data_IF_175848639708
#
_entry.id   IF_175848639708
#
_cell.length_a   1.000
_cell.length_b   1.000
_cell.length_c   1.000
_cell.angle_alpha   90.00
_cell.angle_beta   90.00
_cell.angle_gamma   90.00
#
_symmetry.space_group_name_H-M   'P 1'
#
loop_
_entity.id
_entity.type
_entity.pdbx_description
1 polymer ?
#
# COMPACT_ATOMS: atom_id res chain seq x y z
N UNK A 1 -7.66 -11.94 -3.81
CA UNK A 1 -7.25 -11.26 -3.27
C UNK A 1 -6.89 -9.83 -4.37
N UNK A 2 -6.82 -8.65 -3.91
CA UNK A 2 -6.05 -7.29 -4.47
C UNK A 2 -4.75 -6.93 -4.33
N UNK A 3 -4.03 -7.01 -5.59
CA UNK A 3 -2.25 -6.28 -4.82
C UNK A 3 -2.41 -4.74 -4.79
N UNK A 4 -2.14 -4.03 -3.91
CA UNK A 4 -2.02 -2.79 -4.21
C UNK A 4 -0.62 -2.25 -4.00
N UNK A 5 -0.18 -1.06 -4.50
CA UNK A 5 1.00 -0.58 -4.00
C UNK A 5 1.02 1.34 -3.99
N UNK A 6 1.38 1.27 -2.55
CA UNK A 6 1.55 2.94 -1.90
C UNK A 6 2.70 3.10 -2.10
N UNK A 7 2.96 4.58 -2.32
CA UNK A 7 3.84 5.34 -3.01
C UNK A 7 4.72 5.40 -4.43
N UNK A 8 3.47 5.28 -5.51
CA UNK A 8 4.21 5.65 -6.81
C UNK A 8 4.17 6.71 -6.84
N UNK A 9 5.48 6.95 -7.71
CA UNK A 9 6.26 6.66 -8.60
C UNK A 9 7.34 5.73 -8.05
N UNK A 10 7.67 5.76 -7.00
CA UNK A 10 9.10 5.00 -5.94
C UNK A 10 8.70 5.29 -4.38
N UNK A 11 8.93 4.03 -3.20
CA UNK A 11 9.00 4.59 -2.02
C UNK A 11 10.24 4.40 -1.91
N UNK A 12 10.85 5.44 -1.25
CA UNK A 12 12.21 5.92 -0.65
C UNK A 12 12.10 6.70 0.46
N UNK A 13 13.29 6.37 1.51
CA UNK A 13 13.34 7.32 2.76
C UNK A 13 13.92 8.88 1.98
N UNK A 14 13.07 10.10 2.62
CA UNK A 14 13.54 11.14 2.69
C UNK A 14 13.15 11.51 0.87
N UNK A 15 13.18 12.91 0.88
CA UNK A 15 12.92 13.75 -0.47
C UNK A 15 13.71 13.63 -1.65
N UNK A 16 14.90 12.80 -1.66
CA UNK A 16 15.38 12.64 -2.60
C UNK A 16 15.72 10.77 -3.51
N UNK A 17 14.37 11.45 -4.39
CA UNK A 17 14.50 9.97 -5.74
C UNK A 17 15.04 9.97 -6.36
N UNK A 18 16.10 8.88 -6.59
CA UNK A 18 17.16 8.24 -7.64
C UNK A 18 15.83 7.74 -9.16
N UNK A 19 15.97 8.35 -9.70
CA UNK A 19 15.11 8.33 -10.77
C UNK A 19 16.01 6.80 -11.36
N UNK A 20 17.07 6.48 -11.33
CA UNK A 20 17.58 5.13 -11.73
C UNK A 20 17.01 4.29 -10.95
N UNK A 21 16.44 4.12 -9.79
CA UNK A 21 16.50 3.38 -8.87
C UNK A 21 14.39 3.17 -9.32
N UNK A 22 14.18 4.43 -9.23
CA UNK A 22 12.11 4.54 -9.84
C UNK A 22 12.15 3.60 -10.81
N UNK A 23 12.92 3.76 -11.93
CA UNK A 23 12.76 3.06 -12.99
C UNK A 23 13.18 1.82 -13.14
N UNK A 24 14.10 1.30 -12.66
CA UNK A 24 14.58 -0.43 -12.45
C UNK A 24 13.22 -0.99 -11.73
N UNK A 25 12.74 -0.32 -10.40
CA UNK A 25 11.79 -0.81 -9.46
C UNK A 25 10.35 -1.31 -10.51
N UNK A 26 10.14 -0.24 -11.11
CA UNK A 26 8.81 0.14 -11.29
C UNK A 26 8.47 -1.06 -12.81
N UNK A 27 10.05 -1.13 -13.96
CA UNK A 27 9.57 -1.87 -14.66
C UNK A 27 10.07 -3.14 -14.36
N UNK A 28 10.58 -3.51 -13.35
CA UNK A 28 10.36 -5.09 -12.54
C UNK A 28 8.95 -5.16 -12.22
N UNK A 29 8.29 -4.52 -11.47
CA UNK A 29 7.06 -4.81 -11.01
C UNK A 29 5.94 -5.09 -11.67
N UNK A 30 5.98 -3.94 -12.57
CA UNK A 30 5.04 -3.49 -13.89
C UNK A 30 5.06 -5.09 -14.75
N UNK A 31 6.16 -5.08 -14.70
CA UNK A 31 6.74 -6.23 -16.28
C UNK A 31 6.11 -7.73 -15.37
N UNK A 32 6.24 -7.92 -14.03
CA UNK A 32 5.96 -9.42 -13.16
C UNK A 32 4.49 -9.76 -13.02
N UNK A 33 3.76 -8.63 -12.93
CA UNK A 33 2.41 -8.41 -12.44
C UNK A 33 1.50 -8.57 -14.01
N UNK A 34 2.03 -7.75 -15.23
CA UNK A 34 1.39 -8.46 -16.49
C UNK A 34 2.04 -9.57 -16.73
N UNK A 35 3.01 -10.37 -17.15
CA UNK A 35 3.28 -11.90 -17.33
C UNK A 35 2.36 -12.52 -16.42
N UNK A 36 2.30 -12.02 -15.01
CA UNK A 36 1.73 -13.36 -14.04
C UNK A 36 0.10 -13.10 -14.17
N UNK A 37 -0.39 -12.12 -15.07
CA UNK A 37 -2.31 -11.43 -15.19
C UNK A 37 -2.49 -11.02 -14.12
N UNK A 38 -1.78 -10.69 -13.39
CA UNK A 38 -1.74 -9.85 -11.70
C UNK A 38 -3.23 -8.61 -11.86
N UNK A 39 -3.62 -8.56 -11.52
CA UNK A 39 -4.42 -7.31 -11.64
C UNK A 39 -3.82 -6.54 -10.45
N UNK A 40 -3.94 -5.20 -10.15
CA UNK A 40 -2.93 -3.93 -9.16
C UNK A 40 -3.41 -2.73 -9.39
N UNK A 41 -3.56 -2.49 -8.16
CA UNK A 41 -3.28 -0.86 -7.91
C UNK A 41 -2.52 -0.14 -7.28
N UNK A 42 -2.32 1.04 -8.28
CA UNK A 42 -1.37 1.84 -7.52
C UNK A 42 -1.57 3.09 -7.10
N UNK A 43 -0.95 3.47 -5.84
CA UNK A 43 -1.54 4.56 -5.10
C UNK A 43 -0.39 5.46 -5.45
N UNK A 44 -0.67 6.87 -6.22
CA UNK A 44 0.51 8.01 -6.51
C UNK A 44 0.37 9.61 -5.28
N UNK A 45 1.44 9.66 -4.86
CA UNK A 45 2.22 10.89 -4.53
C UNK A 45 2.14 11.68 -5.43
N UNK A 46 1.15 12.70 -5.99
CA UNK A 46 1.78 14.02 -6.32
C UNK A 46 3.44 14.19 -6.66
N UNK A 47 3.77 14.47 -5.44
CA UNK A 47 5.21 15.23 -5.39
C UNK A 47 6.28 14.44 -5.61
N UNK A 48 6.12 12.96 -5.66
CA UNK A 48 6.69 11.77 -6.29
C UNK A 48 6.89 12.15 -7.47
N UNK A 49 5.33 12.20 -8.65
CA UNK A 49 5.72 12.24 -9.80
C UNK A 49 6.58 13.57 -10.07
N UNK A 50 6.18 14.58 -9.48
CA UNK A 50 6.46 16.08 -9.74
C UNK A 50 8.38 16.04 -9.81
N UNK A 51 8.91 15.50 -8.50
CA UNK A 51 9.95 15.19 -8.05
C UNK A 51 11.23 14.33 -9.30
N UNK A 52 10.13 13.72 -10.22
CA UNK A 52 10.56 12.48 -11.20
C UNK A 52 10.85 13.41 -12.91
N UNK A 53 9.93 14.35 -12.73
CA UNK A 53 9.50 15.36 -14.01
C UNK A 53 8.98 14.23 -14.84
N UNK A 54 9.05 14.16 -16.27
CA UNK A 54 8.39 13.17 -17.16
C UNK A 54 8.81 12.28 -17.13
N UNK A 55 9.85 11.45 -16.43
CA UNK A 55 9.91 10.62 -15.60
C UNK A 55 8.58 9.49 -14.92
N UNK A 56 8.66 10.12 -13.87
CA UNK A 56 7.16 10.56 -12.98
C UNK A 56 5.92 9.94 -13.58
N UNK A 57 5.65 11.36 -14.77
CA UNK A 57 4.48 10.70 -15.72
C UNK A 57 4.70 9.68 -16.40
N UNK A 58 5.66 8.87 -17.16
CA UNK A 58 5.36 8.03 -18.33
C UNK A 58 5.64 6.75 -17.42
N UNK A 59 6.03 6.47 -15.68
CA UNK A 59 5.80 5.68 -14.97
C UNK A 59 4.54 5.25 -14.56
N UNK A 60 3.78 6.30 -14.37
CA UNK A 60 2.68 6.12 -13.93
C UNK A 60 1.41 6.10 -14.88
N UNK A 61 2.26 6.20 -16.35
CA UNK A 61 1.45 5.47 -17.56
C UNK A 61 1.15 4.03 -17.99
N UNK A 62 2.09 3.42 -17.09
CA UNK A 62 2.30 2.10 -17.62
C UNK A 62 1.03 1.97 -16.28
N UNK A 63 0.82 2.08 -15.34
CA UNK A 63 -0.33 1.54 -14.03
C UNK A 63 -1.25 2.08 -14.71
N UNK A 64 -1.83 2.94 -15.81
CA UNK A 64 -3.09 3.51 -16.57
C UNK A 64 -3.09 2.44 -17.53
N UNK A 65 -2.63 1.10 -17.65
CA UNK A 65 -2.87 0.24 -18.62
C UNK A 65 -2.99 -1.37 -18.37
N UNK A 66 -4.23 -2.48 -19.05
CA UNK A 66 -4.74 -3.48 -19.00
C UNK A 66 -5.16 -3.73 -17.67
N UNK A 67 -4.85 -4.83 -16.87
CA UNK A 67 -5.12 -4.94 -15.41
C UNK A 67 -4.50 -4.18 -14.49
N UNK A 68 -3.31 -3.08 -14.74
CA UNK A 68 -3.01 -2.12 -13.94
C UNK A 68 -3.82 -0.76 -13.33
N UNK A 69 -4.55 -0.30 -12.50
CA UNK A 69 -5.12 0.92 -12.10
C UNK A 69 -4.56 1.85 -11.49
N UNK A 70 -4.69 3.30 -11.56
CA UNK A 70 -4.19 4.65 -10.47
C UNK A 70 -5.14 4.35 -9.44
N UNK A 71 -4.38 5.06 -8.72
CA UNK A 71 -5.30 5.60 -7.42
C UNK A 71 -4.85 6.84 -6.81
N UNK A 72 -5.51 7.41 -5.88
CA UNK A 72 -4.56 8.48 -4.90
C UNK A 72 -4.54 8.20 -3.73
N UNK A 73 -3.28 8.94 -3.57
CA UNK A 73 -2.47 9.01 -2.02
C UNK A 73 -1.89 10.05 -1.65
N UNK A 74 -2.78 11.22 -2.23
CA UNK A 74 -2.68 12.53 -1.96
C UNK A 74 -0.91 13.42 -2.92
N UNK A 75 -0.94 14.71 -1.97
CA UNK A 75 0.07 15.03 -2.64
C UNK A 75 1.47 15.24 -2.24
N UNK A 76 1.79 14.88 -0.61
CA UNK A 76 2.84 14.91 0.04
C UNK A 76 3.18 13.73 0.76
N UNK A 77 2.30 13.04 1.18
CA UNK A 77 2.51 12.02 1.97
C UNK A 77 2.19 12.55 3.25
N UNK A 78 1.15 12.53 3.62
CA UNK A 78 0.87 13.71 4.51
C UNK A 78 0.10 12.50 5.69
N UNK A 79 0.02 13.35 7.26
CA UNK A 79 -0.19 12.05 8.08
C UNK A 79 -1.94 13.19 8.29
N UNK A 80 -2.90 12.81 8.16
CA UNK A 80 -4.47 13.46 8.55
C UNK A 80 -4.36 13.70 9.52
N UNK A 81 -3.82 12.92 10.65
CA UNK A 81 -4.04 13.39 12.05
C UNK A 81 -3.57 14.53 12.35
N UNK A 82 -2.42 15.23 11.98
CA UNK A 82 -1.87 16.44 12.31
C UNK A 82 -2.25 17.58 11.78
N UNK A 83 -3.40 17.32 10.54
CA UNK A 83 -3.78 18.53 9.63
C UNK A 83 -5.14 18.60 9.92
N UNK A 84 -6.17 19.60 9.80
CA UNK A 84 -7.38 20.21 9.83
C UNK A 84 -8.12 19.94 8.37
N UNK A 85 -9.22 19.61 8.43
CA UNK A 85 -9.64 19.24 7.17
C UNK A 85 -9.50 19.92 6.23
N UNK A 86 -9.68 21.16 5.92
CA UNK A 86 -9.54 22.26 5.16
C UNK A 86 -7.92 22.03 4.51
N UNK A 87 -7.07 21.02 5.09
CA UNK A 87 -5.78 20.94 4.54
C UNK A 87 -5.57 19.70 3.93
N UNK A 88 -6.67 18.78 4.69
CA UNK A 88 -6.20 17.83 3.73
C UNK A 88 -7.45 17.69 2.57
N UNK A 89 -8.45 18.20 2.73
CA UNK A 89 -9.03 18.28 1.11
C UNK A 89 -8.28 18.77 0.13
N UNK A 90 -6.95 20.05 0.49
CA UNK A 90 -6.24 20.57 -0.43
C UNK A 90 -5.10 19.15 -0.67
N UNK A 91 -4.91 18.75 0.48
CA UNK A 91 -3.62 17.30 -0.17
C UNK A 91 -4.49 16.33 -1.26
N UNK A 92 -6.09 16.05 -0.88
CA UNK A 92 -6.33 15.04 -1.35
C UNK A 92 -6.56 15.44 -3.14
N UNK A 93 -6.94 17.06 -2.91
CA UNK A 93 -6.80 17.76 -4.41
C UNK A 93 -5.67 17.22 -5.50
N UNK A 94 -5.28 18.35 -5.02
CA UNK A 94 -3.48 18.26 -5.28
C UNK A 94 -2.74 16.94 -5.71
N UNK A 95 -3.15 16.14 -5.46
CA UNK A 95 -2.80 14.47 -5.30
C UNK A 95 -3.14 14.04 -6.88
N UNK A 96 -4.23 14.84 -6.96
CA UNK A 96 -5.00 14.49 -8.47
C UNK A 96 -4.28 14.91 -9.75
N UNK A 97 -3.40 15.88 -9.52
CA UNK A 97 -2.93 16.82 -10.86
C UNK A 97 -2.17 16.25 -11.54
N UNK A 98 -1.65 15.37 -11.80
CA UNK A 98 -1.43 14.01 -12.72
C UNK A 98 -2.16 12.79 -13.40
N UNK A 99 -2.32 12.46 -12.15
CA UNK A 99 -3.44 11.10 -12.37
C UNK A 99 -4.68 11.36 -12.68
N UNK A 100 -5.62 12.16 -12.24
CA UNK A 100 -6.78 12.38 -13.36
C UNK A 100 -7.27 12.51 -14.47
N UNK A 101 -6.39 13.81 -15.20
CA UNK A 101 -6.57 14.12 -16.76
C UNK A 101 -5.85 12.66 -17.16
N UNK A 102 -4.61 12.18 -16.73
CA UNK A 102 -3.71 10.81 -17.23
C UNK A 102 -5.18 9.72 -17.68
N UNK A 103 -5.81 9.17 -16.57
CA UNK A 103 -7.30 8.52 -16.43
C UNK A 103 -7.84 8.63 -17.53
N UNK A 104 -8.26 10.20 -17.17
CA UNK A 104 -9.98 10.18 -18.05
C UNK A 104 -9.39 10.06 -19.66
N UNK A 105 -8.38 10.27 -19.90
CA UNK A 105 -7.12 10.78 -21.16
C UNK A 105 -7.86 9.27 -22.21
N UNK A 106 -8.07 8.30 -21.76
CA UNK A 106 -8.16 6.58 -21.97
C UNK A 106 -9.74 6.32 -21.33
N UNK A 107 -10.70 7.30 -20.66
CA UNK A 107 -11.50 6.65 -20.47
C UNK A 107 -11.59 5.82 -19.17
N UNK A 108 -10.79 6.04 -18.03
CA UNK A 108 -10.81 5.08 -17.27
C UNK A 108 -10.83 6.49 -15.94
N UNK A 109 -11.26 5.85 -14.87
CA UNK A 109 -11.51 6.55 -13.49
C UNK A 109 -10.39 6.08 -12.56
N UNK A 110 -10.43 7.12 -11.18
CA UNK A 110 -9.52 6.83 -10.16
C UNK A 110 -10.83 6.62 -9.03
N UNK A 111 -11.30 5.88 -8.83
CA UNK A 111 -12.41 5.63 -7.68
C UNK A 111 -11.31 5.39 -6.33
N UNK A 112 -10.56 5.33 -6.01
CA UNK A 112 -10.09 5.01 -4.85
C UNK A 112 -9.19 6.01 -4.47
N UNK A 113 -9.07 6.62 -3.19
CA UNK A 113 -7.93 7.14 -2.56
C UNK A 113 -7.51 5.99 -1.21
N UNK A 114 -6.14 5.71 -0.96
CA UNK A 114 -5.73 5.44 0.16
C UNK A 114 -4.91 6.44 0.91
N UNK A 115 -5.55 6.66 2.53
CA UNK A 115 -4.39 7.68 3.42
C UNK A 115 -3.45 7.33 3.23
N UNK A 116 -2.11 7.80 3.23
CA UNK A 116 -0.95 8.15 4.32
C UNK A 116 -0.89 7.28 5.87
N UNK A 117 -0.31 6.20 5.89
CA UNK A 117 -0.08 5.85 7.36
C UNK A 117 -1.60 4.87 7.73
N UNK A 118 -2.87 4.53 6.68
CA UNK A 118 -3.73 4.59 6.91
C UNK A 118 -4.63 5.20 7.43
N UNK A 119 -4.14 6.09 7.98
CA UNK A 119 -4.74 7.54 8.77
C UNK A 119 -6.32 8.46 8.37
N UNK A 120 -7.41 7.51 8.53
CA UNK A 120 -8.62 8.16 8.26
C UNK A 120 -9.34 8.71 8.41
N UNK A 121 -8.66 9.66 9.90
CA UNK A 121 -9.21 10.48 11.01
C UNK A 121 -9.12 9.86 12.48
N UNK A 122 -8.74 10.63 13.30
CA UNK A 122 -8.03 10.49 14.75
C UNK A 122 -9.43 11.12 15.80
N UNK A 123 -10.62 11.42 14.95
CA UNK A 123 -12.06 11.43 15.73
C UNK A 123 -12.76 11.71 14.60
N UNK A 124 -14.57 11.05 15.33
CA UNK A 124 -15.05 10.82 14.85
C UNK A 124 -15.62 12.59 13.49
N UNK A 125 -16.21 13.26 14.12
CA UNK A 125 -16.08 14.56 12.95
C UNK A 125 -15.24 14.59 12.35
N UNK A 126 -13.71 13.95 12.46
CA UNK A 126 -12.64 14.34 11.35
C UNK A 126 -13.26 13.32 10.54
N UNK A 127 -13.25 11.92 10.56
CA UNK A 127 -13.17 10.50 9.68
C UNK A 127 -14.80 10.73 9.32
N UNK A 128 -15.79 11.58 9.74
CA UNK A 128 -17.08 11.87 8.99
C UNK A 128 -17.28 12.59 8.15
N UNK A 129 -16.02 14.01 8.38
CA UNK A 129 -16.02 14.67 7.17
C UNK A 129 -14.97 14.36 6.16
N UNK A 130 -14.01 14.08 6.38
CA UNK A 130 -12.91 13.43 5.18
C UNK A 130 -14.31 12.30 4.62
N UNK A 131 -14.64 11.05 4.87
CA UNK A 131 -15.73 10.50 4.08
C UNK A 131 -16.63 11.08 3.28
N UNK A 132 -17.24 11.73 3.88
CA UNK A 132 -18.21 12.78 3.15
C UNK A 132 -17.20 13.68 1.80
N UNK A 133 -16.44 14.20 2.35
CA UNK A 133 -15.37 15.06 1.15
C UNK A 133 -14.83 14.04 -0.07
N UNK A 134 -14.73 12.87 0.56
CA UNK A 134 -13.54 11.60 -0.38
C UNK A 134 -15.24 11.06 -1.35
N UNK A 135 -16.26 10.78 -1.10
CA UNK A 135 -17.31 10.61 -1.40
C UNK A 135 -17.93 11.29 -2.32
N UNK A 136 -18.08 13.06 -2.49
CA UNK A 136 -18.03 14.19 -2.99
C UNK A 136 -17.23 14.16 -4.23
N UNK A 137 -15.97 13.96 -4.23
CA UNK A 137 -15.06 13.60 -5.13
C UNK A 137 -14.76 12.56 -6.04
N UNK A 138 -16.49 11.48 -5.77
CA UNK A 138 -15.59 10.31 -6.12
C UNK A 138 -14.93 9.12 -6.07
N UNK A 139 -14.69 9.17 -5.05
CA UNK A 139 -13.98 8.71 -4.15
C UNK A 139 -14.09 7.47 -3.17
N UNK A 140 -13.79 6.62 -2.82
CA UNK A 140 -13.88 5.38 -1.77
C UNK A 140 -12.90 5.17 -1.28
N UNK A 141 -12.35 5.03 0.25
CA UNK A 141 -11.28 4.53 0.81
C UNK A 141 -10.94 3.15 0.63
N UNK A 142 -9.46 3.22 -0.08
CA UNK A 142 -9.31 2.30 -0.22
C UNK A 142 -8.61 1.52 1.12
N UNK A 143 -9.54 0.48 1.39
CA UNK A 143 -8.91 -0.90 2.73
C UNK A 143 -7.75 -1.60 2.63
N UNK A 144 -6.59 -1.69 3.61
CA UNK A 144 -5.83 -2.72 3.59
C UNK A 144 -6.09 -3.59 4.22
N UNK A 145 -6.07 -5.06 3.99
CA UNK A 145 -6.12 -5.90 5.00
C UNK A 145 -4.91 -6.95 5.63
N UNK A 146 -3.91 -6.68 4.60
CA UNK A 146 -2.53 -7.54 4.89
C UNK A 146 -1.27 -6.47 4.80
N UNK A 147 -0.98 -6.52 6.06
CA UNK A 147 0.85 -5.64 5.60
C UNK A 147 1.82 -6.79 6.40
N UNK A 148 2.81 -6.21 5.78
CA UNK A 148 4.53 -7.62 5.76
C UNK A 148 5.35 -6.33 5.89
N UNK A 149 5.20 -5.19 6.58
CA UNK A 149 5.83 -4.03 6.88
C UNK A 149 6.96 -3.71 5.99
N UNK A 150 7.15 -3.97 4.68
CA UNK A 150 8.13 -4.08 3.70
C UNK A 150 9.19 -2.84 3.50
N UNK A 151 8.27 -1.80 4.30
CA UNK A 151 9.30 -0.58 4.59
C UNK A 151 10.44 -0.91 5.44
N UNK A 152 9.93 -1.34 6.37
CA UNK A 152 11.31 -1.67 7.25
C UNK A 152 12.55 -2.82 7.15
N UNK A 153 12.03 -3.46 5.72
CA UNK A 153 13.18 -4.69 5.44
C UNK A 153 13.85 -3.80 3.89
N UNK A 154 13.35 -2.64 3.57
CA UNK A 154 13.45 -2.14 2.30
C UNK A 154 14.59 -1.28 2.90
N UNK A 155 14.44 -0.76 3.93
CA UNK A 155 15.58 0.51 4.85
C UNK A 155 17.03 -0.51 4.98
N UNK A 156 16.56 -1.90 5.68
CA UNK A 156 17.79 -2.72 5.48
C UNK A 156 18.65 -3.03 3.96
N UNK A 157 17.12 -3.53 3.24
CA UNK A 157 17.99 -3.87 1.89
C UNK A 157 18.47 -2.89 0.64
N UNK A 158 18.21 -1.49 1.36
CA UNK A 158 18.86 0.01 0.50
C UNK A 158 20.47 0.10 1.29
N UNK A 159 20.40 -0.10 2.46
CA UNK A 159 21.41 0.28 3.25
C UNK A 159 22.75 -1.29 2.44
N UNK A 160 22.19 -2.17 2.50
CA UNK A 160 22.94 -3.11 1.69
C UNK A 160 23.64 -2.64 0.19
N UNK A 161 22.36 -2.78 -0.57
CA UNK A 161 22.64 -2.01 -2.40
C UNK A 161 23.60 -1.20 -1.71
N UNK A 162 23.66 0.14 -1.22
CA UNK A 162 24.32 0.88 -0.89
C UNK A 162 25.94 0.65 -0.28
N UNK A 163 26.39 -0.54 0.30
CA UNK A 163 27.03 -1.31 0.36
C UNK A 163 27.73 -2.28 -0.60
N UNK A 164 26.83 -2.70 -1.62
CA UNK A 164 27.38 -3.40 -2.46
C UNK A 164 27.33 -5.03 -1.75
N UNK A 165 26.59 -5.09 -0.77
CA UNK A 165 26.29 -6.62 0.06
C UNK A 165 25.97 -7.49 -0.33
N UNK A 166 25.60 -8.52 -1.62
CA UNK A 166 24.93 -9.05 -1.74
C UNK A 166 24.66 -9.94 -1.03
N UNK A 167 25.69 -10.60 0.25
CA UNK A 167 24.85 -11.59 1.06
C UNK A 167 24.03 -11.24 1.92
N UNK A 168 23.91 -10.11 2.60
CA UNK A 168 23.22 -9.44 3.34
C UNK A 168 21.68 -8.79 2.49
N UNK A 169 21.92 -8.43 1.46
CA UNK A 169 20.98 -8.48 0.32
C UNK A 169 19.79 -9.83 0.04
N UNK A 170 20.23 -11.00 0.28
CA UNK A 170 19.76 -12.25 0.09
C UNK A 170 19.53 -12.48 1.46
N UNK A 171 20.20 -12.35 2.40
CA UNK A 171 19.39 -12.43 4.23
C UNK A 171 17.61 -11.77 4.79
N UNK A 172 18.14 -10.47 3.94
CA UNK A 172 17.23 -9.48 4.57
C UNK A 172 15.90 -10.04 3.20
N UNK A 173 16.28 -10.23 2.15
CA UNK A 173 14.97 -10.84 1.13
C UNK A 173 14.30 -12.45 1.56
N UNK A 174 14.87 -13.16 2.23
CA UNK A 174 14.46 -14.28 2.72
C UNK A 174 13.83 -13.82 4.51
N UNK A 175 14.33 -13.28 5.20
CA UNK A 175 13.46 -12.63 6.40
C UNK A 175 12.40 -12.15 6.00
N UNK A 176 12.21 -11.33 4.68
CA UNK A 176 11.48 -10.51 4.48
C UNK A 176 9.81 -11.53 4.15
N UNK A 177 10.75 -12.57 2.85
CA UNK A 177 9.40 -13.52 2.51
C UNK A 177 9.05 -14.42 3.77
N UNK A 178 9.95 -14.69 4.96
CA UNK A 178 9.14 -15.55 5.58
C UNK A 178 8.27 -14.73 6.82
N UNK A 179 8.90 -13.74 6.91
CA UNK A 179 7.90 -12.50 7.97
C UNK A 179 6.47 -12.46 7.21
N UNK A 180 6.46 -12.15 5.58
CA UNK A 180 5.12 -12.48 4.84
C UNK A 180 4.65 -13.19 4.91
N UNK A 181 5.05 -14.29 4.81
CA UNK A 181 3.73 -15.75 4.86
C UNK A 181 3.70 -15.59 6.60
N UNK A 182 4.16 -15.43 7.15
CA UNK A 182 3.40 -15.40 8.31
C UNK A 182 2.30 -14.81 8.77
N UNK A 183 2.57 -13.15 8.21
CA UNK A 183 1.68 -12.05 8.03
C UNK A 183 0.50 -12.77 7.45
N UNK A 184 0.59 -13.23 6.34
CA UNK A 184 -0.22 -13.48 5.30
C UNK A 184 -1.51 -14.88 5.77
N UNK A 185 -0.68 -15.45 6.69
CA UNK A 185 -1.69 -16.30 7.58
C UNK A 185 -2.39 -15.60 8.39
N UNK A 186 -1.53 -15.03 9.21
CA UNK A 186 -2.10 -14.78 10.38
C UNK A 186 -3.31 -13.28 10.42
N UNK A 187 -3.31 -12.41 8.90
CA UNK A 187 -4.16 -11.55 8.59
C UNK A 187 -5.13 -12.42 7.81
N UNK A 188 -5.44 -13.90 7.79
CA UNK A 188 -6.11 -14.54 6.70
C UNK A 188 -7.42 -14.80 8.18
N UNK A 189 -6.07 -15.66 9.21
CA UNK A 189 -7.27 -15.80 10.17
C UNK A 189 -7.73 -15.02 11.02
N UNK A 190 -7.01 -13.55 11.34
CA UNK A 190 -7.71 -12.35 11.89
C UNK A 190 -9.20 -12.29 10.92
N UNK A 191 -8.93 -12.24 9.79
CA UNK A 191 -10.46 -11.27 8.90
C UNK A 191 -11.19 -12.76 9.39
N UNK A 192 -10.85 -14.16 9.35
CA UNK A 192 -11.94 -14.89 9.11
C UNK A 192 -12.75 -14.89 11.07
N UNK A 193 -11.94 -14.59 11.53
CA UNK A 193 -12.35 -14.85 13.61
C UNK A 193 -12.97 -13.30 13.65
N UNK A 194 -13.02 -12.36 12.72
CA UNK A 194 -13.98 -11.23 12.95
C UNK A 194 -14.88 -11.40 11.85
N UNK A 195 -15.41 -11.86 10.93
CA UNK A 195 -15.75 -11.71 10.02
C UNK A 195 -16.84 -12.85 9.88
N UNK A 196 -15.86 -13.80 10.67
CA UNK A 196 -17.01 -15.55 10.32
C UNK A 196 -16.63 -16.07 8.76
N UNK A 197 -16.20 -15.36 7.71
CA UNK A 197 -16.18 -16.02 6.45
C UNK A 197 -14.30 -15.45 6.38
N UNK A 198 -14.14 -16.02 4.73
CA UNK A 198 -13.67 -15.37 3.78
C UNK A 198 -14.13 -14.25 3.17
N UNK A 199 -12.84 -13.09 3.32
CA UNK A 199 -13.09 -12.15 2.63
C UNK A 199 -12.41 -11.49 1.71
N UNK A 200 -12.37 -11.29 0.30
CA UNK A 200 -11.02 -10.53 -0.55
C UNK A 200 -10.18 -9.77 0.07
N UNK A 201 -8.76 -10.62 0.06
CA UNK A 201 -7.64 -9.66 1.11
C UNK A 201 -7.58 -8.72 0.21
N UNK A 202 -7.07 -7.88 0.85
CA UNK A 202 -6.44 -6.41 0.38
C UNK A 202 -4.94 -6.32 0.47
N UNK A 203 -3.69 -6.57 0.00
CA UNK A 203 -2.43 -6.49 0.03
C UNK A 203 -1.81 -5.28 -0.01
N UNK A 204 -1.16 -4.30 0.83
CA UNK A 204 -0.73 -3.61 0.96
C UNK A 204 0.99 -3.57 0.50
N UNK A 205 1.46 -3.08 -0.35
CA UNK A 205 2.99 -3.34 -0.56
C UNK A 205 3.02 -1.82 -0.82
N UNK A 206 4.69 -1.31 -0.68
CA UNK A 206 5.08 -0.50 -1.59
C UNK A 206 6.06 -0.36 -3.09
N UNK A 207 6.15 0.59 -3.81
CA UNK A 207 7.12 0.57 -4.81
C UNK A 207 8.33 0.43 -4.55
N UNK A 208 8.91 -0.37 -3.85
CA UNK A 208 10.25 0.04 -3.75
C UNK A 208 10.98 -1.18 -4.51
N UNK A 209 12.76 -0.96 -3.88
CA UNK A 209 13.40 -1.94 -4.74
C UNK A 209 13.48 -3.51 -3.82
N UNK A 210 13.13 -3.50 -2.84
CA UNK A 210 12.99 -5.03 -1.80
C UNK A 210 11.80 -5.53 -2.67
N UNK A 211 10.61 -5.06 -2.85
CA UNK A 211 9.44 -5.15 -3.85
C UNK A 211 9.91 -5.82 -5.09
N UNK A 212 10.60 -5.04 -5.84
CA UNK A 212 11.58 -5.02 -7.05
C UNK A 212 11.46 -6.41 -7.31
N UNK A 213 12.32 -6.51 -6.09
CA UNK A 213 12.91 -8.18 -6.11
C UNK A 213 12.81 -9.00 -5.53
N UNK A 214 11.73 -8.89 -5.23
CA UNK A 214 10.91 -9.97 -4.73
C UNK A 214 9.68 -10.15 -5.12
N UNK A 215 8.79 -9.15 -6.04
CA UNK A 215 7.23 -9.69 -6.27
C UNK A 215 7.41 -10.74 -7.21
N UNK A 216 7.84 -11.80 -7.80
CA UNK A 216 7.60 -12.95 -8.37
C UNK A 216 7.72 -14.21 -6.78
N UNK A 217 8.21 -13.96 -6.40
CA UNK A 217 8.47 -14.62 -4.52
C UNK A 217 7.40 -14.39 -3.96
N UNK A 218 6.49 -13.22 -3.83
CA UNK A 218 5.66 -12.41 -3.18
C UNK A 218 4.08 -13.20 -3.69
N UNK A 219 4.07 -12.77 -5.01
CA UNK A 219 3.07 -13.86 -5.95
C UNK A 219 3.02 -15.53 -5.75
N UNK A 220 3.82 -16.03 -5.76
CA UNK A 220 3.98 -17.14 -5.06
C UNK A 220 3.72 -17.86 -3.82
N UNK A 221 3.97 -16.73 -2.71
CA UNK A 221 3.71 -16.73 -1.50
C UNK A 221 1.77 -16.93 -1.61
N UNK A 222 1.51 -15.59 -2.07
CA UNK A 222 -0.08 -16.07 -2.25
C UNK A 222 -0.81 -17.02 -3.06
N UNK A 223 -0.09 -17.69 -3.77
CA UNK A 223 -0.92 -17.74 -4.38
C UNK A 223 -0.74 -19.39 -3.82
N UNK A 224 0.33 -20.29 -2.86
CA UNK A 224 0.46 -21.22 -2.05
C UNK A 224 -0.52 -21.09 -1.07
N UNK A 225 -0.65 -19.89 -0.50
CA UNK A 225 -1.34 -19.91 0.59
C UNK A 225 -3.17 -20.03 0.43
N UNK A 226 -3.33 -20.24 -0.80
CA UNK A 226 -4.90 -20.27 -1.68
C UNK A 226 -5.57 -19.17 -2.20
N UNK A 227 -4.40 -18.01 -2.20
CA UNK A 227 -5.33 -16.78 -3.03
C UNK A 227 -5.38 -16.86 -4.60
N UNK A 228 -6.52 -16.70 -4.93
CA UNK A 228 -6.56 -15.99 -6.18
C UNK A 228 -6.44 -14.51 -6.33
N UNK A 229 -6.42 -13.79 -7.59
CA UNK A 229 -5.88 -12.62 -7.88
C UNK A 229 -6.99 -11.80 -8.50
N UNK A 230 -8.03 -10.65 -8.04
CA UNK A 230 -8.92 -9.80 -8.71
C UNK A 230 -8.14 -8.08 -8.27
N UNK A 231 -9.17 -7.58 -9.07
CA UNK A 231 -9.12 -6.01 -8.96
C UNK A 231 -9.51 -5.48 -7.63
N UNK A 232 -8.79 -4.10 -7.04
CA UNK A 232 -9.26 -3.68 -6.24
C UNK A 232 -10.53 -3.48 -6.00
N UNK A 233 -11.42 -3.04 -7.05
CA UNK A 233 -13.07 -2.59 -7.10
C UNK A 233 -13.70 -4.06 -7.25
N UNK A 234 -13.04 -5.18 -7.85
CA UNK A 234 -13.67 -6.29 -7.14
C UNK A 234 -13.82 -7.00 -5.49
N UNK A 235 -12.65 -6.49 -5.58
CA UNK A 235 -12.22 -6.78 -3.41
C UNK A 235 -12.91 -6.09 -3.24
N UNK A 236 -13.37 -4.87 -3.10
CA UNK A 236 -14.14 -4.05 -1.99
C UNK A 236 -15.33 -3.75 -2.90
N UNK A 237 -16.10 -5.04 -3.71
CA UNK A 237 -17.41 -4.87 -3.72
C UNK A 237 -17.58 -5.70 -2.66
N UNK A 238 -17.48 -6.99 -1.81
CA UNK A 238 -17.43 -7.53 -0.65
C UNK A 238 -18.32 -6.54 0.43
N UNK A 239 -19.50 -6.81 0.85
CA UNK A 239 -19.74 -6.16 1.72
C UNK A 239 -19.55 -5.88 2.72
N UNK A 240 -18.51 -6.45 3.28
CA UNK A 240 -17.72 -6.26 4.59
C UNK A 240 -17.27 -5.13 4.60
N UNK A 241 -16.42 -4.62 3.18
CA UNK A 241 -15.70 -3.06 2.91
C UNK A 241 -17.01 -1.56 3.51
N UNK A 242 -18.33 -2.74 3.78
CA UNK A 242 -19.27 -1.61 3.46
C UNK A 242 -19.51 -1.06 5.09
N UNK A 243 -18.84 -1.99 5.75
CA UNK A 243 -19.10 -1.86 7.37
C UNK A 243 -18.38 -0.63 7.79
N UNK A 244 -19.43 0.62 8.25
CA UNK A 244 -18.46 1.76 9.54
C UNK A 244 -17.70 1.21 10.05
N UNK A 245 -16.30 1.90 10.28
CA UNK A 245 -15.18 1.94 10.59
C UNK A 245 -14.97 2.91 11.91
N UNK A 246 -14.91 3.09 12.83
CA UNK A 246 -14.54 4.14 13.95
C UNK A 246 -12.98 4.88 13.69
N UNK A 247 -13.26 6.04 14.55
CA UNK A 247 -11.89 6.99 14.43
C UNK A 247 -11.40 6.72 15.13
N UNK A 248 -9.95 7.04 14.46
CA UNK A 248 -8.34 6.21 15.58
C UNK A 248 -7.42 7.09 15.47
N UNK A 249 -6.59 6.96 16.06
CA UNK A 249 -4.92 7.75 16.32
C UNK A 249 -4.16 6.92 15.82
N UNK A 250 -4.36 5.76 15.02
CA UNK A 250 -3.48 4.87 14.93
C UNK A 250 -4.19 4.31 13.22
N UNK A 251 -3.32 3.77 12.67
CA UNK A 251 -3.74 2.87 11.27
C UNK A 251 -4.05 1.54 10.96
N UNK A 252 -4.78 1.44 11.79
CA UNK A 252 -4.75 -0.45 12.08
C UNK A 252 -5.32 -1.51 10.75
N UNK A 253 -4.70 -2.33 10.34
CA UNK A 253 -5.31 -3.26 9.18
C UNK A 253 -7.06 -3.06 9.55
N UNK A 254 -7.76 -3.49 8.32
CA UNK A 254 -8.86 -3.24 8.43
C UNK A 254 -9.59 -4.21 9.44
N UNK A 255 -9.03 -5.48 9.51
CA UNK A 255 -9.51 -6.25 10.38
C UNK A 255 -9.58 -5.92 11.68
N UNK A 256 -8.73 -4.89 12.56
CA UNK A 256 -8.89 -4.81 13.84
C UNK A 256 -9.86 -3.80 13.80
N UNK A 257 -10.42 -2.70 12.52
CA UNK A 257 -11.27 -2.24 12.51
C UNK A 257 -12.41 -2.46 12.56
N UNK A 258 -12.90 -3.77 12.10
CA UNK A 258 -14.08 -4.85 12.01
C UNK A 258 -14.50 -5.39 13.48
N UNK A 259 -13.23 -5.41 13.66
CA UNK A 259 -13.41 -6.22 15.40
C UNK A 259 -13.89 -5.31 16.00
N UNK A 260 -13.10 -3.43 16.39
CA UNK A 260 -13.82 -3.06 16.96
C UNK A 260 -15.05 -2.93 16.86
N UNK A 261 -15.70 -2.27 15.41
CA UNK A 261 -16.92 -2.15 15.38
C UNK A 261 -18.15 -3.03 15.44
N UNK A 262 -17.73 -4.84 15.31
CA UNK A 262 -18.65 -5.57 15.58
C UNK A 262 -18.36 -5.83 16.87
N UNK A 263 -17.34 -5.29 17.99
CA UNK A 263 -17.29 -5.83 19.25
C UNK A 263 -16.63 -7.22 19.54
N UNK A 264 -16.01 -7.71 18.77
CA UNK A 264 -14.94 -9.01 18.69
C UNK A 264 -13.05 -8.77 19.08
N UNK A 265 -13.53 -9.91 20.39
CA UNK A 265 -12.22 -9.94 21.05
C UNK A 265 -10.75 -9.99 20.39
N UNK A 266 -9.73 -9.65 19.95
CA UNK A 266 -8.63 -10.07 18.87
C UNK A 266 -7.36 -9.26 19.83
N UNK A 267 -6.40 -10.47 20.00
CA UNK A 267 -5.55 -10.13 20.52
C UNK A 267 -4.11 -9.61 19.59
N UNK A 268 -3.64 -8.46 19.58
CA UNK A 268 -2.78 -7.59 18.53
C UNK A 268 -1.28 -7.98 18.85
N UNK A 269 -1.02 -8.58 20.01
CA UNK A 269 0.39 -9.17 20.42
C UNK A 269 0.89 -10.72 19.41
N UNK A 270 -0.59 -10.88 19.10
CA UNK A 270 -0.19 -12.28 18.20
C UNK A 270 0.15 -12.06 16.57
N UNK A 271 0.32 -10.47 16.47
CA UNK A 271 1.20 -10.28 14.86
C UNK A 271 2.07 -9.58 15.64
N UNK A 272 3.16 -10.71 14.20
CA UNK A 272 4.69 -10.42 15.03
C UNK A 272 5.05 -9.07 14.15
N UNK A 273 6.14 -8.32 14.93
CA UNK A 273 6.75 -7.41 14.66
C UNK A 273 8.08 -7.94 13.54
N UNK A 274 8.67 -7.47 12.59
CA UNK A 274 9.92 -7.83 11.69
C UNK A 274 10.49 -7.83 12.76
N UNK A 275 12.16 -8.94 12.67
CA UNK A 275 12.91 -9.41 13.40
C UNK A 275 13.78 -8.25 13.71
N UNK A 276 14.16 -8.05 15.28
CA UNK A 276 15.20 -6.86 15.58
C UNK A 276 15.79 -6.25 14.73
N UNK A 277 17.03 -7.59 14.34
CA UNK A 277 18.17 -7.52 13.11
C UNK A 277 18.00 -6.39 12.26
N UNK A 278 16.94 -6.32 11.81
CA UNK A 278 16.10 -5.37 10.35
C UNK A 278 16.55 -4.41 11.20
N UNK A 279 16.18 -3.91 11.67
CA UNK A 279 16.04 -2.35 12.44
C UNK A 279 17.23 -1.97 12.69
N UNK A 280 17.92 -2.62 13.61
CA UNK A 280 19.46 -2.55 14.00
C UNK A 280 20.00 -2.16 12.31
N UNK A 281 20.11 -3.22 12.07
CA UNK A 281 21.22 -2.92 10.45
C UNK A 281 20.65 -1.98 9.74
N UNK A 282 19.28 -1.50 9.66
CA UNK A 282 18.80 -0.31 8.77
C UNK A 282 19.36 0.63 9.52
N UNK A 283 19.04 1.22 10.77
CA UNK A 283 20.05 2.41 11.25
C UNK A 283 21.35 2.31 11.60
N UNK A 284 21.88 1.79 11.08
CA UNK A 284 23.63 1.24 11.59
C UNK A 284 24.22 1.29 12.54
N UNK A 285 22.86 0.91 13.88
CA UNK A 285 23.40 0.65 15.10
C UNK A 285 23.68 -1.10 15.25
N UNK A 286 25.09 -1.02 15.61
CA UNK A 286 25.89 -2.40 16.03
C UNK A 286 25.17 -3.00 16.19
#
# INVERSE_FOLDING_TARGET
MAITFDDLPYASEGSDISTKAAIDAQHRIVHTLRQAHVPATGFANEDKVVALGPVGRRLLTEWNKGLLALGNHGYSHFDSNDLNIETIEQEVVRGETTIRPMAASVGRAIPFFRFPYNHIGDTESKRAAIEKFLADHGYTLAASTIDTSDYLFNNGYERAFAKRDKAMMRRIKHAYLDHSRIQIAYYGELVRKVIGREVPAIMLLHANRLNSATIGQLLALFRSAGYGFVSLTEAQRDPAYSTPVAATKFGPMWAYRWARTRHVKVDGRLEQEPSNWIGAYASGTP
#
